data_IF_355610882076
#
_entry.id   IF_355610882076
#
_cell.length_a   1.000
_cell.length_b   1.000
_cell.length_c   1.000
_cell.angle_alpha   90.00
_cell.angle_beta   90.00
_cell.angle_gamma   90.00
#
_symmetry.space_group_name_H-M   'P 1'
#
loop_
_entity.id
_entity.type
_entity.pdbx_description
1 polymer ?
#
# COMPACT_ATOMS: atom_id res chain seq x y z
N UNK A 1 5.86 -48.33 1.11
CA UNK A 1 6.58 -47.37 2.26
C UNK A 1 6.48 -46.48 2.52
N UNK A 2 6.53 -46.31 4.11
CA UNK A 2 5.36 -44.85 4.41
C UNK A 2 7.21 -44.10 4.90
N UNK A 3 7.64 -42.47 4.42
CA UNK A 3 7.86 -41.81 5.03
C UNK A 3 7.64 -40.37 5.38
N UNK A 4 7.74 -40.60 7.01
CA UNK A 4 7.23 -39.64 8.29
C UNK A 4 8.16 -38.84 8.74
N UNK A 5 8.42 -37.53 8.30
CA UNK A 5 9.50 -36.73 9.40
C UNK A 5 8.49 -35.36 9.72
N UNK A 6 7.43 -35.28 10.51
CA UNK A 6 7.18 -34.73 11.99
C UNK A 6 8.14 -33.29 11.80
N UNK A 7 7.25 -32.82 12.95
CA UNK A 7 7.21 -30.93 13.07
C UNK A 7 8.12 -30.25 13.73
N UNK A 8 8.18 -28.89 12.99
CA UNK A 8 8.91 -27.91 14.17
C UNK A 8 7.60 -26.57 14.42
N UNK A 9 7.17 -27.08 16.12
CA UNK A 9 7.03 -26.18 16.65
C UNK A 9 7.69 -24.68 16.95
N UNK A 10 6.80 -23.54 16.71
CA UNK A 10 8.08 -22.92 17.51
C UNK A 10 7.71 -21.91 18.46
N UNK A 11 7.53 -22.30 19.39
CA UNK A 11 7.36 -21.66 20.77
C UNK A 11 8.34 -20.67 21.25
N UNK A 12 7.83 -19.66 21.61
CA UNK A 12 8.71 -18.30 22.74
C UNK A 12 8.97 -16.93 21.83
N UNK A 13 8.89 -15.80 22.60
CA UNK A 13 7.86 -15.16 23.25
C UNK A 13 8.23 -13.61 23.11
N UNK A 14 6.74 -13.29 24.08
CA UNK A 14 6.76 -11.60 23.81
C UNK A 14 7.66 -11.15 24.48
N UNK A 15 8.87 -10.33 24.25
CA UNK A 15 9.49 -9.40 25.01
C UNK A 15 8.86 -7.98 24.70
N UNK A 16 8.13 -7.92 25.49
CA UNK A 16 7.86 -6.14 25.74
C UNK A 16 8.78 -5.52 26.77
N UNK A 17 9.78 -4.97 26.27
CA UNK A 17 10.93 -4.48 26.89
C UNK A 17 10.55 -2.84 26.87
N UNK A 18 9.90 -2.42 27.30
CA UNK A 18 9.12 -1.01 27.37
C UNK A 18 10.83 0.00 27.27
N UNK A 19 11.02 1.14 26.56
CA UNK A 19 12.12 1.97 26.16
C UNK A 19 11.50 3.17 26.09
N UNK A 20 11.01 4.10 27.20
CA UNK A 20 10.37 5.07 27.16
C UNK A 20 11.91 5.98 27.47
N UNK A 21 12.09 6.70 26.60
CA UNK A 21 13.32 7.53 26.46
C UNK A 21 12.52 9.49 25.82
N UNK A 22 12.89 10.09 27.10
CA UNK A 22 12.07 11.38 26.36
C UNK A 22 13.22 12.26 25.68
N UNK A 23 13.24 13.24 24.96
CA UNK A 23 14.02 14.14 24.85
C UNK A 23 14.41 14.35 23.23
N UNK A 24 13.55 15.36 22.40
CA UNK A 24 13.73 15.98 21.28
C UNK A 24 12.76 16.47 20.05
N UNK A 25 12.62 17.70 20.87
CA UNK A 25 11.74 18.49 20.48
C UNK A 25 12.94 19.05 18.96
N UNK A 26 12.02 18.31 18.01
CA UNK A 26 13.03 19.11 16.68
C UNK A 26 11.90 18.69 15.29
N UNK A 27 11.37 19.67 14.44
CA UNK A 27 10.38 19.26 13.62
C UNK A 27 10.43 18.60 12.54
N UNK A 28 9.81 18.06 11.74
CA UNK A 28 9.92 17.45 10.22
C UNK A 28 10.05 15.95 10.27
N UNK A 29 8.84 15.39 10.14
CA UNK A 29 8.76 13.97 9.33
C UNK A 29 9.54 12.81 9.15
N UNK A 30 9.51 12.27 10.58
CA UNK A 30 9.00 10.93 10.22
C UNK A 30 9.33 10.18 9.19
N UNK A 31 9.89 10.16 8.13
CA UNK A 31 10.00 9.09 6.82
C UNK A 31 10.07 7.47 7.68
N UNK A 32 8.66 6.95 8.25
CA UNK A 32 8.36 5.59 8.45
C UNK A 32 8.80 4.83 7.44
N UNK A 33 10.42 4.05 7.75
CA UNK A 33 11.31 2.70 6.82
C UNK A 33 10.65 1.77 7.75
N UNK A 34 9.09 1.41 7.69
CA UNK A 34 9.24 -0.24 7.81
C UNK A 34 9.83 -1.32 7.28
N UNK A 35 9.93 -2.38 7.72
CA UNK A 35 9.72 -3.42 6.64
C UNK A 35 8.23 -3.60 5.89
N UNK A 36 8.88 -3.40 4.40
CA UNK A 36 7.91 -3.06 3.57
C UNK A 36 7.27 -4.10 2.77
N UNK A 37 5.77 -4.82 3.25
CA UNK A 37 4.91 -5.34 2.29
C UNK A 37 3.93 -5.15 2.33
N UNK A 38 2.66 -5.73 1.43
CA UNK A 38 1.45 -5.63 1.21
C UNK A 38 0.10 -5.63 1.92
N UNK A 39 0.87 -6.36 3.34
CA UNK A 39 0.01 -6.06 4.42
C UNK A 39 0.33 -4.51 4.95
N UNK A 40 0.71 -3.67 5.01
CA UNK A 40 1.09 -2.49 5.33
C UNK A 40 0.01 -1.34 4.71
N UNK A 41 -0.88 -2.06 3.78
CA UNK A 41 -1.65 -1.36 3.65
C UNK A 41 -2.79 -1.24 3.85
N UNK A 42 -3.06 -0.33 4.83
CA UNK A 42 -4.03 -0.24 5.92
C UNK A 42 -6.01 -0.67 5.44
N UNK A 43 -6.83 -1.71 5.79
CA UNK A 43 -7.80 -1.98 4.94
C UNK A 43 -8.59 -0.16 4.82
N UNK A 44 -9.38 -0.02 4.02
CA UNK A 44 -10.30 1.23 3.25
C UNK A 44 -9.17 1.74 2.77
N UNK A 45 -8.23 1.69 2.17
CA UNK A 45 -6.93 2.13 1.14
C UNK A 45 -6.53 1.87 0.24
N UNK A 46 -6.63 2.33 -1.00
CA UNK A 46 -5.46 1.93 -2.07
C UNK A 46 -3.97 2.36 -1.39
N UNK A 47 -2.85 2.03 -2.35
CA UNK A 47 -1.81 1.74 -1.42
C UNK A 47 -1.04 1.89 -3.09
N UNK A 48 0.14 2.55 -3.19
CA UNK A 48 1.65 2.26 -4.18
C UNK A 48 2.86 2.88 -3.20
N UNK A 49 3.57 1.96 -4.04
CA UNK A 49 5.18 1.83 -3.42
C UNK A 49 6.12 2.17 -4.52
N UNK A 50 7.03 3.13 -4.80
CA UNK A 50 7.95 3.73 -5.55
C UNK A 50 8.45 2.50 -6.10
N UNK A 51 9.13 1.20 -5.33
CA UNK A 51 9.67 0.55 -5.55
C UNK A 51 8.86 -1.29 -6.18
N UNK A 52 9.64 -1.86 -6.81
CA UNK A 52 9.32 -3.50 -6.58
C UNK A 52 8.71 -4.26 -5.18
N UNK A 53 7.72 -5.06 -5.41
CA UNK A 53 7.60 -5.98 -4.23
C UNK A 53 7.18 -4.95 -3.18
N UNK A 54 6.54 -3.96 -2.80
CA UNK A 54 5.62 -3.58 -2.29
C UNK A 54 7.22 -2.58 -1.33
N UNK A 55 8.40 -2.09 -2.12
CA UNK A 55 9.24 -1.47 -1.63
C UNK A 55 9.20 -0.30 -1.72
N UNK A 56 10.32 1.01 -1.18
CA UNK A 56 10.46 1.94 -0.98
C UNK A 56 9.34 2.87 -0.71
N UNK A 57 9.00 4.60 -0.85
CA UNK A 57 8.23 4.98 -0.05
C UNK A 57 6.92 5.05 -0.70
N UNK A 58 5.90 4.83 0.31
CA UNK A 58 4.64 4.35 -0.09
C UNK A 58 3.77 6.09 0.37
N UNK A 59 3.18 5.65 -0.49
CA UNK A 59 1.34 6.51 -0.34
C UNK A 59 0.40 5.89 -0.91
N UNK A 60 -0.81 6.18 0.21
CA UNK A 60 -2.07 5.79 0.32
C UNK A 60 -3.04 6.81 -0.05
N UNK A 61 -3.99 6.75 -0.48
CA UNK A 61 -5.40 7.57 -0.86
C UNK A 61 -6.63 6.59 -0.36
N UNK A 62 -7.46 7.06 0.16
CA UNK A 62 -8.65 6.56 0.18
C UNK A 62 -9.90 7.93 -0.46
N UNK A 63 -11.14 7.53 -0.78
CA UNK A 63 -12.08 8.17 -0.97
C UNK A 63 -11.96 8.69 -2.45
N UNK A 64 -12.63 9.32 -2.82
CA UNK A 64 -12.69 9.88 -4.38
C UNK A 64 -11.86 11.23 -4.71
N UNK A 65 -10.83 11.04 -5.38
CA UNK A 65 -10.15 12.31 -5.24
C UNK A 65 -9.72 12.92 -6.82
N UNK A 66 -10.57 13.66 -7.04
CA UNK A 66 -10.16 14.22 -8.31
C UNK A 66 -8.67 14.90 -8.96
N UNK A 67 -7.73 14.83 -7.89
CA UNK A 67 -6.36 15.19 -8.16
C UNK A 67 -5.41 14.65 -6.93
N UNK A 68 -4.46 13.46 -7.62
CA UNK A 68 -3.20 12.40 -7.34
C UNK A 68 -2.40 13.37 -7.93
N UNK A 69 -1.88 14.20 -8.33
CA UNK A 69 -0.46 14.78 -9.19
C UNK A 69 0.32 15.33 -8.03
N UNK A 70 -0.27 15.87 -6.90
CA UNK A 70 0.51 15.94 -5.49
C UNK A 70 1.14 15.05 -4.85
N UNK A 71 0.61 13.78 -5.26
CA UNK A 71 1.81 12.55 -4.87
C UNK A 71 2.56 12.05 -5.12
N UNK A 72 3.94 12.08 -5.45
CA UNK A 72 4.72 11.91 -6.45
C UNK A 72 4.88 10.52 -6.60
N UNK A 73 4.69 9.83 -5.54
CA UNK A 73 4.58 8.11 -5.44
C UNK A 73 3.25 8.16 -6.57
N UNK A 74 2.48 8.21 -6.72
CA UNK A 74 1.39 7.71 -7.72
C UNK A 74 1.67 8.24 -9.26
N UNK A 75 3.01 9.55 -9.36
CA UNK A 75 3.23 9.54 -10.65
C UNK A 75 4.52 8.50 -10.99
N UNK A 76 4.58 7.64 -10.61
CA UNK A 76 5.83 6.48 -11.06
C UNK A 76 6.09 5.97 -10.07
N UNK A 77 4.94 4.47 -9.72
CA UNK A 77 5.19 3.44 -8.76
C UNK A 77 5.19 2.38 -9.53
N UNK A 78 5.69 1.42 -8.56
CA UNK A 78 5.83 0.09 -9.54
C UNK A 78 5.49 -1.22 -8.74
N UNK A 79 4.83 -0.81 -7.59
CA UNK A 79 3.66 -2.38 -7.02
C UNK A 79 2.67 -1.16 -5.89
N UNK A 80 1.14 -2.07 -6.50
CA UNK A 80 0.16 -1.21 -5.77
C UNK A 80 -0.62 -2.62 -5.28
N UNK A 81 -1.57 -2.19 -4.19
CA UNK A 81 -2.58 -3.28 -3.36
C UNK A 81 -3.80 -1.95 -3.24
N UNK A 82 -4.99 -2.13 -4.15
CA UNK A 82 -6.40 -2.16 -3.21
C UNK A 82 -6.34 -3.20 -2.48
N UNK A 83 -6.72 -2.34 -0.74
CA UNK A 83 -6.95 -3.18 0.51
C UNK A 83 -8.55 -2.33 0.63
N UNK A 84 -9.04 -2.01 -0.08
CA UNK A 84 -10.28 -1.29 0.12
C UNK A 84 -11.17 -2.09 1.12
N UNK A 85 -12.25 -1.57 1.76
CA UNK A 85 -13.02 -2.39 2.50
C UNK A 85 -14.15 -3.06 2.09
N UNK A 86 -15.12 -2.56 1.22
CA UNK A 86 -15.97 -2.68 0.46
C UNK A 86 -16.13 -2.18 -1.07
N UNK A 87 -14.94 -1.50 -1.51
CA UNK A 87 -15.40 -1.28 -2.84
C UNK A 87 -14.11 -1.48 -3.66
N UNK A 88 -14.12 -1.35 -4.93
CA UNK A 88 -12.96 -1.92 -6.05
C UNK A 88 -12.44 -0.23 -6.24
N UNK A 89 -11.32 0.04 -6.82
CA UNK A 89 -10.74 0.83 -7.32
C UNK A 89 -10.55 1.48 -8.33
N UNK A 90 -11.10 2.51 -9.19
CA UNK A 90 -10.82 2.65 -10.21
C UNK A 90 -10.14 3.74 -10.81
N UNK A 91 -9.15 3.49 -11.13
CA UNK A 91 -8.25 4.83 -11.88
C UNK A 91 -8.38 5.71 -13.22
N UNK A 92 -7.76 6.73 -12.95
CA UNK A 92 -7.83 7.54 -14.22
C UNK A 92 -6.36 8.14 -14.68
N UNK A 93 -6.09 7.86 -16.22
CA UNK A 93 -4.74 8.59 -16.37
C UNK A 93 -4.81 9.94 -16.01
N UNK A 94 -5.95 11.16 -16.34
CA UNK A 94 -6.54 12.36 -16.06
C UNK A 94 -6.58 12.72 -14.50
N UNK A 95 -6.36 14.51 -14.51
CA UNK A 95 -7.31 14.90 -13.60
C UNK A 95 -9.04 14.91 -13.69
N UNK A 96 -9.58 15.04 -12.59
CA UNK A 96 -11.03 15.26 -12.88
C UNK A 96 -11.87 13.91 -13.23
N UNK A 97 -11.27 12.91 -13.24
CA UNK A 97 -11.83 11.29 -13.72
C UNK A 97 -11.53 11.65 -15.21
N UNK A 98 -10.90 12.17 -16.02
CA UNK A 98 -11.16 12.23 -17.18
C UNK A 98 -9.61 10.78 -17.89
N UNK A 99 -9.32 11.20 -18.98
CA UNK A 99 -8.50 10.33 -19.92
C UNK A 99 -8.75 8.96 -19.97
N UNK A 100 -7.72 7.98 -20.28
CA UNK A 100 -8.31 6.51 -19.94
C UNK A 100 -8.40 6.06 -18.68
N UNK A 101 -9.01 5.35 -18.09
CA UNK A 101 -9.35 4.19 -16.77
C UNK A 101 -9.45 3.31 -17.18
N UNK A 102 -9.72 2.33 -15.69
CA UNK A 102 -9.44 0.62 -15.63
C UNK A 102 -9.61 0.63 -13.96
N UNK A 103 -10.40 -0.71 -13.93
CA UNK A 103 -10.87 -1.15 -12.18
C UNK A 103 -9.61 -2.16 -11.69
N UNK A 104 -9.21 -1.71 -10.76
CA UNK A 104 -8.44 -2.65 -9.89
C UNK A 104 -9.50 -3.39 -8.50
N UNK A 105 -9.64 -4.53 -8.43
CA UNK A 105 -10.69 -5.11 -7.77
C UNK A 105 -10.28 -5.33 -6.13
N UNK A 106 -10.89 -4.95 -5.50
CA UNK A 106 -10.65 -5.34 -3.99
C UNK A 106 -9.93 -6.27 -3.89
N UNK A 107 -8.66 -6.35 -3.12
CA UNK A 107 -7.76 -7.47 -2.86
C UNK A 107 -7.07 -8.12 -3.97
N UNK A 108 -6.55 -6.95 -4.92
CA UNK A 108 -5.99 -7.39 -5.99
C UNK A 108 -4.75 -6.35 -5.69
N UNK A 109 -3.73 -7.02 -5.46
CA UNK A 109 -2.07 -6.46 -5.72
C UNK A 109 -1.12 -7.05 -6.90
N UNK A 110 -0.39 -5.96 -7.30
CA UNK A 110 0.51 -6.45 -8.03
C UNK A 110 1.90 -5.37 -7.69
N UNK A 111 2.95 -6.35 -8.74
CA UNK A 111 3.95 -5.72 -8.31
C UNK A 111 4.82 -6.30 -10.10
N UNK A 112 5.20 -4.81 -10.93
CA UNK A 112 6.22 -4.90 -11.89
C UNK A 112 7.74 -4.13 -12.00
N UNK A 113 7.97 -4.19 -13.58
CA UNK A 113 9.35 -3.11 -13.16
C UNK A 113 8.86 -2.05 -14.26
N UNK A 114 7.80 -1.70 -14.73
CA UNK A 114 7.32 -0.26 -15.04
C UNK A 114 6.33 0.60 -14.42
N UNK A 115 7.11 1.93 -14.42
CA UNK A 115 6.76 3.16 -13.83
C UNK A 115 5.16 3.16 -14.47
N UNK A 116 3.95 3.10 -13.49
CA UNK A 116 2.70 3.41 -13.42
C UNK A 116 2.70 4.60 -13.25
N UNK A 117 1.48 5.33 -13.65
CA UNK A 117 1.24 6.36 -12.85
C UNK A 117 -0.53 6.64 -12.70
N UNK A 118 -1.57 7.93 -11.57
CA UNK A 118 -2.56 7.47 -11.39
C UNK A 118 -2.95 9.18 -11.49
N UNK A 119 -3.93 9.67 -12.06
CA UNK A 119 -3.86 11.34 -11.92
C UNK A 119 -5.05 11.44 -11.22
N UNK A 120 -6.11 10.79 -10.94
CA UNK A 120 -7.30 10.76 -10.01
C UNK A 120 -7.88 9.59 -9.82
N UNK A 121 -9.03 9.12 -8.79
CA UNK A 121 -9.40 7.53 -8.58
C UNK A 121 -10.81 8.11 -8.13
N UNK A 122 -11.72 6.75 -8.32
CA UNK A 122 -12.96 6.81 -7.78
C UNK A 122 -12.95 5.15 -6.94
N UNK A 123 -14.19 5.03 -6.27
CA UNK A 123 -14.23 4.04 -5.47
C UNK A 123 -15.78 3.40 -6.24
N UNK A 124 -15.79 1.97 -6.56
CA UNK A 124 -17.02 1.94 -7.44
C UNK A 124 -17.17 0.38 -6.81
N UNK A 125 -18.20 -0.39 -7.36
CA UNK A 125 -18.53 -1.52 -7.11
C UNK A 125 -18.55 -1.96 -6.05
N UNK A 126 -18.89 -1.27 -4.83
CA UNK A 126 -19.30 -1.06 -3.07
C UNK A 126 -20.27 -2.09 -2.75
N UNK A 127 -19.59 -3.39 -1.86
CA UNK A 127 -20.63 -4.21 -1.48
C UNK A 127 -20.12 -4.59 -0.11
#
# INVERSE_FOLDING_TARGET
>A
MRMTRKLAVMTGGLALTGGLLAGGAGGAGAAEVGPQAASDCPSGWFCVWAGQNYTGRMQKVAGTNKDLTKFSVFQNFRSWYNHGASCDFQWFSEKNHGGSDGIIPRGYKKSDNTGHYMKSNKWVNCR
#
